data_IF_801178016698
#
_entry.id   IF_801178016698
#
_cell.length_a   1.000
_cell.length_b   1.000
_cell.length_c   1.000
_cell.angle_alpha   90.00
_cell.angle_beta   90.00
_cell.angle_gamma   90.00
#
_symmetry.space_group_name_H-M   'P 1'
#
loop_
_entity.id
_entity.type
_entity.pdbx_description
1 polymer ?
#
# COMPACT_ATOMS: atom_id res chain seq x y z
N UNK A 1 -28.85 0.14 -27.72
CA UNK A 1 -27.42 -0.35 -27.11
C UNK A 1 -27.57 0.50 -25.98
N UNK A 2 -27.65 -0.35 -24.71
CA UNK A 2 -27.76 0.01 -23.70
C UNK A 2 -26.67 -0.11 -23.39
N UNK A 3 -25.91 1.02 -22.70
CA UNK A 3 -24.73 1.34 -21.72
C UNK A 3 -24.69 0.74 -20.52
N UNK A 4 -23.72 -0.77 -19.82
CA UNK A 4 -24.05 -0.82 -18.77
C UNK A 4 -23.03 0.27 -17.98
N UNK A 5 -23.74 1.18 -16.68
CA UNK A 5 -23.23 2.20 -15.69
C UNK A 5 -22.73 1.24 -14.75
N UNK A 6 -21.37 0.93 -14.56
CA UNK A 6 -21.26 -0.32 -13.40
C UNK A 6 -20.85 1.04 -12.41
N UNK A 7 -21.80 1.25 -11.75
CA UNK A 7 -21.82 2.21 -10.33
C UNK A 7 -20.61 1.55 -9.34
N UNK A 8 -19.77 2.14 -9.81
CA UNK A 8 -18.12 2.37 -8.56
C UNK A 8 -18.72 2.30 -7.30
N UNK A 9 -19.29 1.52 -6.46
CA UNK A 9 -19.54 2.09 -5.03
C UNK A 9 -18.10 2.47 -4.60
N UNK A 10 -18.06 3.75 -4.29
CA UNK A 10 -17.43 5.01 -3.50
C UNK A 10 -17.61 3.92 -2.25
N UNK A 11 -16.50 3.48 -1.73
CA UNK A 11 -15.97 2.99 -0.50
C UNK A 11 -15.77 4.23 0.34
N UNK A 12 -16.60 4.47 1.65
CA UNK A 12 -16.59 5.71 2.24
C UNK A 12 -15.00 5.99 3.15
N UNK A 13 -14.39 7.27 2.99
CA UNK A 13 -13.23 7.05 4.23
C UNK A 13 -13.47 6.50 5.83
N UNK A 14 -12.46 5.81 6.22
CA UNK A 14 -12.52 5.60 7.51
C UNK A 14 -11.30 6.34 8.25
N UNK A 15 -11.80 7.17 9.06
CA UNK A 15 -10.29 8.03 10.24
C UNK A 15 -9.78 7.06 11.19
N UNK A 16 -8.72 7.01 11.04
CA UNK A 16 -7.69 6.34 11.37
C UNK A 16 -7.18 7.00 12.71
N UNK A 17 -7.19 7.81 13.06
CA UNK A 17 -6.60 9.76 14.16
C UNK A 17 -6.01 10.46 13.51
N UNK A 18 -5.64 11.49 14.49
CA UNK A 18 -4.35 12.12 13.97
C UNK A 18 -3.00 11.77 13.56
N UNK A 19 -2.25 12.01 13.13
CA UNK A 19 -0.98 12.07 12.55
C UNK A 19 -0.41 11.86 13.63
N UNK A 20 0.21 12.50 14.98
CA UNK A 20 0.74 11.63 16.14
C UNK A 20 0.12 10.72 16.70
N UNK A 21 -1.60 10.49 16.68
CA UNK A 21 -2.24 9.34 17.19
C UNK A 21 -1.42 7.95 15.92
N UNK A 22 -1.78 8.04 15.08
CA UNK A 22 -1.43 7.00 14.55
C UNK A 22 0.05 6.59 14.45
N UNK A 23 0.63 7.70 14.09
CA UNK A 23 2.33 7.33 13.90
C UNK A 23 2.13 6.66 15.46
N UNK A 24 2.46 7.07 16.57
CA UNK A 24 2.46 6.89 17.98
C UNK A 24 2.24 5.20 18.05
N UNK A 25 0.86 4.77 17.62
CA UNK A 25 0.51 3.27 17.65
C UNK A 25 1.48 2.45 16.94
N UNK A 26 2.72 2.92 15.91
CA UNK A 26 3.11 2.10 15.30
C UNK A 26 4.34 2.21 16.50
N UNK A 27 4.87 2.94 16.14
CA UNK A 27 6.22 3.57 17.32
C UNK A 27 6.37 2.24 18.82
N UNK A 28 5.14 2.61 19.13
CA UNK A 28 4.78 1.87 20.28
C UNK A 28 4.98 0.39 20.19
N UNK A 29 4.33 -0.09 19.30
CA UNK A 29 4.33 -1.53 18.49
C UNK A 29 5.46 -2.00 18.45
N UNK A 30 6.46 -1.02 17.54
CA UNK A 30 7.69 -1.70 17.33
C UNK A 30 8.38 -1.96 18.41
N UNK A 31 8.00 -1.20 19.73
CA UNK A 31 8.70 -1.73 20.61
C UNK A 31 8.57 -3.08 21.25
N UNK A 32 7.68 -3.45 20.91
CA UNK A 32 7.53 -4.88 21.76
C UNK A 32 7.77 -5.15 20.82
N UNK A 33 8.37 -6.88 20.83
CA UNK A 33 8.92 -8.07 20.00
C UNK A 33 7.62 -8.55 19.97
N UNK A 34 7.18 -8.46 18.17
CA UNK A 34 6.09 -9.05 18.15
C UNK A 34 4.33 -9.01 18.50
N UNK A 35 4.25 -7.33 18.69
CA UNK A 35 3.26 -6.61 18.62
C UNK A 35 2.59 -6.69 17.59
N UNK A 36 1.05 -7.06 17.36
CA UNK A 36 -0.03 -6.98 16.68
C UNK A 36 -1.06 -5.43 16.83
N UNK A 37 -1.01 -4.53 15.71
CA UNK A 37 -1.73 -3.81 15.62
C UNK A 37 -2.96 -3.75 14.85
N UNK A 38 -4.23 -3.67 15.80
CA UNK A 38 -5.69 -3.56 14.77
C UNK A 38 -5.22 -2.28 14.45
N UNK A 39 -5.65 -2.51 13.01
CA UNK A 39 -5.68 -1.32 12.05
C UNK A 39 -7.29 -1.62 11.40
N UNK A 40 -7.63 -0.40 11.43
CA UNK A 40 -9.29 -0.05 10.79
C UNK A 40 -9.54 0.00 9.38
N UNK A 41 -10.24 -0.72 8.72
CA UNK A 41 -10.13 -0.48 7.63
C UNK A 41 -11.70 -0.32 6.61
N UNK A 42 -11.73 -0.04 5.48
CA UNK A 42 -13.46 0.35 4.94
C UNK A 42 -14.19 -0.50 4.90
N UNK A 43 -15.37 -0.43 5.33
CA UNK A 43 -16.43 -0.95 5.60
C UNK A 43 -16.82 -1.52 6.61
N UNK A 44 -16.02 -1.45 7.66
CA UNK A 44 -16.00 -2.13 9.37
C UNK A 44 -15.33 -3.24 8.94
N UNK A 45 -14.23 -3.33 8.57
CA UNK A 45 -13.09 -4.80 8.53
C UNK A 45 -12.01 -3.61 9.67
N UNK A 46 -11.39 -4.70 10.03
CA UNK A 46 -10.06 -4.75 10.41
C UNK A 46 -9.10 -5.98 10.19
N UNK A 47 -8.02 -5.39 10.61
CA UNK A 47 -6.42 -6.56 10.39
C UNK A 47 -6.18 -6.17 11.26
N UNK A 48 -5.09 -7.10 11.41
CA UNK A 48 -3.78 -7.28 12.13
C UNK A 48 -2.32 -7.18 11.63
N UNK A 49 -1.91 -5.87 11.85
CA UNK A 49 -0.44 -5.80 10.74
C UNK A 49 0.69 -5.73 11.88
N UNK A 50 1.90 -6.77 11.17
CA UNK A 50 3.31 -6.44 12.01
C UNK A 50 4.05 -5.65 11.85
N UNK A 51 4.76 -4.75 12.32
CA UNK A 51 6.04 -3.99 11.84
C UNK A 51 6.89 -4.77 11.57
N UNK A 52 7.69 -4.48 10.26
CA UNK A 52 9.01 -5.35 10.31
C UNK A 52 9.70 -4.52 9.97
N UNK A 53 9.95 -3.24 9.62
CA UNK A 53 11.01 -2.05 9.66
C UNK A 53 9.76 -0.94 9.68
N UNK A 54 10.63 -0.29 10.98
CA UNK A 54 10.29 1.38 11.04
C UNK A 54 11.98 2.62 11.09
N UNK A 55 11.49 3.66 10.05
CA UNK A 55 12.70 4.12 9.84
C UNK A 55 12.51 5.85 10.19
N UNK A 56 11.60 5.64 11.11
CA UNK A 56 11.14 7.11 11.55
C UNK A 56 11.97 7.70 12.19
N UNK A 57 11.99 8.81 11.64
CA UNK A 57 12.78 10.16 12.30
C UNK A 57 11.92 11.50 13.05
N UNK A 58 12.53 12.18 13.42
CA UNK A 58 11.62 13.21 13.73
C UNK A 58 11.07 14.48 12.53
N UNK A 59 11.29 13.90 11.52
CA UNK A 59 11.24 14.96 10.50
C UNK A 59 10.54 14.12 9.11
N UNK A 60 10.86 12.78 9.22
CA UNK A 60 9.85 11.82 8.41
C UNK A 60 9.50 10.63 8.88
N UNK A 61 8.52 10.35 8.64
CA UNK A 61 8.10 8.59 8.84
C UNK A 61 8.32 7.57 7.64
N UNK A 62 8.53 6.56 7.93
CA UNK A 62 8.79 5.21 7.25
C UNK A 62 8.24 4.12 8.02
N UNK A 63 7.56 3.36 7.61
CA UNK A 63 7.22 2.27 8.25
C UNK A 63 6.45 1.12 7.36
N UNK A 64 6.98 -0.17 7.18
CA UNK A 64 6.46 -1.11 6.61
C UNK A 64 6.08 -2.55 7.34
N UNK A 65 5.33 -3.40 6.99
CA UNK A 65 4.86 -4.76 7.68
C UNK A 65 4.31 -5.40 7.02
N UNK A 66 3.74 -6.32 7.28
CA UNK A 66 2.50 -7.99 7.29
C UNK A 66 1.19 -7.18 7.62
N UNK A 67 0.48 -7.52 7.20
CA UNK A 67 -0.45 -8.62 7.20
C UNK A 67 -0.61 -10.30 7.99
N UNK A 68 -1.18 -9.48 9.26
CA UNK A 68 -1.25 -11.16 9.79
C UNK A 68 -2.10 -12.02 9.67
N UNK A 69 -1.84 -13.69 9.25
CA UNK A 69 -2.47 -14.12 8.77
C UNK A 69 -2.99 -14.19 7.20
N UNK A 70 -2.36 -13.65 6.48
CA UNK A 70 -2.44 -13.22 5.26
C UNK A 70 -0.80 -13.08 4.24
N UNK A 71 -0.38 -14.08 3.73
CA UNK A 71 1.05 -14.23 3.10
C UNK A 71 1.01 -13.56 2.38
N UNK A 72 0.05 -12.56 0.91
CA UNK A 72 0.87 -11.72 -0.12
C UNK A 72 0.10 -10.72 0.72
N UNK A 73 -0.10 -10.24 1.76
CA UNK A 73 -0.51 -9.06 1.94
C UNK A 73 0.55 -8.03 3.22
N UNK A 74 0.32 -6.97 2.63
CA UNK A 74 1.47 -5.99 3.12
C UNK A 74 0.60 -4.50 3.29
N UNK A 75 1.71 -3.93 4.20
CA UNK A 75 1.14 -2.29 4.57
C UNK A 75 2.39 -1.49 4.32
N UNK A 76 2.65 -0.61 4.03
CA UNK A 76 3.49 0.30 4.36
C UNK A 76 2.96 2.05 4.41
N UNK A 77 3.69 2.92 5.01
CA UNK A 77 3.29 4.51 4.80
C UNK A 77 4.16 4.99 5.37
N UNK A 78 4.12 6.51 4.70
CA UNK A 78 5.43 7.50 4.79
C UNK A 78 4.87 8.72 4.29
N UNK A 79 5.69 9.48 5.06
CA UNK A 79 5.61 10.98 5.19
C UNK A 79 6.48 12.12 6.13
N UNK A 80 5.29 12.22 7.07
CA UNK A 80 6.20 13.62 8.22
C UNK A 80 5.15 14.16 8.85
N UNK A 81 5.24 15.15 9.82
CA UNK A 81 4.58 15.43 10.74
C UNK A 81 3.43 16.13 10.49
N UNK A 82 3.19 16.56 8.82
CA UNK A 82 2.05 17.27 8.30
C UNK A 82 1.57 16.52 7.36
N UNK A 83 1.53 15.41 6.60
CA UNK A 83 0.85 14.29 5.99
C UNK A 83 1.27 12.93 6.41
N UNK A 84 0.85 12.25 6.26
CA UNK A 84 0.98 11.00 5.76
C UNK A 84 0.32 10.30 4.83
N UNK A 85 0.63 9.33 3.84
CA UNK A 85 0.25 8.50 2.29
C UNK A 85 0.75 6.83 2.99
N UNK A 86 -0.06 6.36 1.78
CA UNK A 86 0.27 4.70 2.52
C UNK A 86 -0.50 3.83 1.62
N UNK A 87 -0.35 2.49 1.35
CA UNK A 87 -0.87 1.56 1.04
C UNK A 87 -1.38 -0.02 1.73
N UNK A 88 -2.18 -0.51 2.08
CA UNK A 88 -2.26 -1.73 2.39
C UNK A 88 -2.78 -2.95 1.16
N UNK A 89 -2.31 -3.84 1.22
CA UNK A 89 -2.65 -4.73 0.18
C UNK A 89 -3.06 -5.90 0.67
N UNK A 90 -4.38 -6.55 0.89
CA UNK A 90 -4.76 -7.80 1.34
C UNK A 90 -4.42 -8.81 0.22
N UNK A 91 -4.40 -9.75 0.69
CA UNK A 91 -4.33 -11.10 -0.67
C UNK A 91 -4.25 -10.59 -2.13
N UNK A 92 -3.81 -9.70 -2.70
CA UNK A 92 -3.44 -8.88 -3.87
C UNK A 92 -5.26 -8.71 -4.51
N UNK A 93 -6.40 -8.66 -3.56
CA UNK A 93 -7.69 -8.48 -3.67
C UNK A 93 -8.00 -7.59 -3.48
N UNK A 94 -7.73 -6.85 -2.44
CA UNK A 94 -8.30 -5.70 -1.74
C UNK A 94 -7.10 -5.00 -1.60
N UNK A 95 -7.24 -3.41 -2.24
CA UNK A 95 -6.21 -2.45 -2.04
C UNK A 95 -6.73 -0.97 -1.18
N UNK A 96 -6.21 -0.70 -0.41
CA UNK A 96 -6.66 0.64 0.51
C UNK A 96 -5.61 1.66 0.04
N UNK A 97 -6.05 2.75 0.62
CA UNK A 97 -5.05 3.91 0.39
C UNK A 97 -5.08 4.78 1.83
N UNK A 98 -3.90 5.26 2.26
CA UNK A 98 -3.93 5.71 3.37
C UNK A 98 -3.29 6.89 2.76
N UNK A 99 -4.13 8.05 3.34
CA UNK A 99 -4.05 9.41 2.99
C UNK A 99 -4.19 10.41 4.13
N UNK A 100 -3.69 11.67 5.04
CA UNK A 100 -4.16 12.42 5.38
C UNK A 100 -5.06 13.53 4.50
N UNK A 101 -6.03 13.87 5.48
CA UNK A 101 -7.29 15.28 5.00
C UNK A 101 -7.01 16.37 5.20
N UNK A 102 -7.64 17.39 4.90
CA UNK A 102 -7.49 18.65 5.47
C UNK A 102 -7.93 18.98 6.98
N UNK A 103 -8.29 18.26 7.51
CA UNK A 103 -8.68 18.30 8.66
C UNK A 103 -7.01 17.63 9.86
N UNK A 104 -6.25 17.11 9.17
CA UNK A 104 -4.72 16.58 9.42
C UNK A 104 -5.26 15.40 10.28
N UNK A 105 -6.39 14.63 9.74
CA UNK A 105 -6.66 13.48 10.19
C UNK A 105 -6.46 12.16 9.18
N UNK A 106 -5.67 10.99 9.71
CA UNK A 106 -5.18 10.04 8.73
C UNK A 106 -6.53 9.14 8.44
N UNK A 107 -6.59 9.11 6.68
CA UNK A 107 -8.00 8.17 6.77
C UNK A 107 -7.57 7.02 5.69
N UNK A 108 -8.39 6.20 5.19
CA UNK A 108 -8.17 4.92 4.98
C UNK A 108 -9.35 4.44 3.98
N UNK A 109 -9.16 3.99 2.75
CA UNK A 109 -10.48 4.51 1.09
C UNK A 109 -10.06 3.13 0.72
N UNK A 110 -11.10 2.25 0.48
CA UNK A 110 -10.69 1.02 -0.08
C UNK A 110 -10.22 1.98 -2.21
N UNK A 111 -9.73 1.08 -2.67
CA UNK A 111 -9.05 1.23 -4.06
C UNK A 111 -9.17 0.18 -4.55
N UNK A 112 -9.10 0.39 -6.01
CA UNK A 112 -8.70 -1.01 -6.81
C UNK A 112 -7.48 -1.63 -6.39
N UNK A 113 -7.29 -2.44 -5.91
CA UNK A 113 -6.13 -3.10 -6.35
C UNK A 113 -4.91 -2.95 -7.08
N UNK A 114 -5.57 -3.08 -8.42
CA UNK A 114 -4.74 -2.84 -9.84
C UNK A 114 -4.02 -2.05 -9.86
N UNK A 115 -4.52 -0.17 -9.22
CA UNK A 115 -4.37 0.76 -9.13
C UNK A 115 -2.94 0.78 -8.35
N UNK A 116 -2.99 0.05 -7.26
CA UNK A 116 -2.12 0.24 -6.07
C UNK A 116 -0.76 -1.03 -6.74
N UNK A 117 -1.00 -2.22 -7.34
CA UNK A 117 -0.27 -3.33 -8.04
C UNK A 117 0.22 -2.61 -9.62
N UNK A 118 1.42 -1.92 -9.52
CA UNK A 118 1.93 -1.90 -11.02
C UNK A 118 2.10 -3.69 -11.35
N UNK A 119 0.59 -3.72 -12.04
CA UNK A 119 0.85 -5.01 -13.06
C UNK A 119 2.25 -4.47 -14.14
N UNK A 120 3.21 -4.77 -13.85
CA UNK A 120 4.09 -4.64 -15.05
C UNK A 120 2.98 -5.46 -16.06
N UNK A 121 2.74 -5.06 -17.39
CA UNK A 121 2.15 -5.50 -17.98
C UNK A 121 3.05 -7.13 -18.67
N UNK A 122 2.92 -8.29 -18.49
CA UNK A 122 3.86 -9.05 -19.01
C UNK A 122 4.19 -9.06 -19.88
N UNK A 123 5.57 -9.37 -20.07
CA UNK A 123 6.38 -10.65 -21.38
C UNK A 123 5.04 -11.04 -22.14
N UNK A 124 3.84 -10.65 -22.27
CA UNK A 124 3.37 -11.59 -23.27
C UNK A 124 4.32 -11.30 -24.62
N UNK A 125 4.88 -12.60 -24.56
CA UNK A 125 5.93 -13.14 -25.84
C UNK A 125 4.74 -13.79 -26.54
N UNK A 126 4.38 -12.61 -27.87
CA UNK A 126 3.47 -13.14 -28.85
C UNK A 126 4.15 -14.70 -29.69
N UNK A 127 2.96 -15.58 -29.21
CA UNK A 127 3.80 -16.62 -29.89
C UNK A 127 3.42 -16.67 -31.78
N UNK A 128 4.85 -16.55 -31.70
CA UNK A 128 5.47 -16.64 -33.57
C UNK A 128 5.51 -15.57 -34.32
N UNK A 129 6.62 -14.95 -34.16
CA UNK A 129 7.36 -14.64 -35.48
C UNK A 129 9.34 -15.09 -35.33
N UNK A 130 9.40 -15.99 -35.83
CA UNK A 130 10.99 -16.41 -36.33
C UNK A 130 11.22 -15.34 -36.84
N UNK A 131 12.67 -14.92 -36.81
CA UNK A 131 12.89 -13.78 -38.00
C UNK A 131 14.32 -13.07 -37.13
N UNK A 132 15.27 -13.41 -37.37
CA UNK A 132 16.44 -12.39 -37.48
C UNK A 132 16.87 -11.24 -36.47
N UNK A 133 18.21 -11.91 -35.82
CA UNK A 133 19.36 -11.56 -35.10
C UNK A 133 19.13 -9.60 -35.50
N UNK A 134 19.45 -8.88 -34.11
CA UNK A 134 19.91 -7.75 -34.59
C UNK A 134 20.28 -6.76 -32.83
N UNK A 135 21.63 -7.22 -32.31
CA UNK A 135 22.30 -6.26 -31.64
C UNK A 135 21.77 -5.22 -31.20
N UNK A 136 21.25 -4.14 -30.65
CA UNK A 136 22.44 -3.49 -29.89
C UNK A 136 21.81 -2.78 -28.66
N UNK A 137 22.39 -3.19 -27.13
CA UNK A 137 22.38 -2.38 -25.79
C UNK A 137 22.21 -0.58 -25.65
N UNK A 138 21.21 -0.58 -24.51
CA UNK A 138 21.35 0.85 -24.24
C UNK A 138 20.27 0.69 -22.80
N UNK A 139 20.69 0.30 -21.76
CA UNK A 139 20.93 0.76 -19.88
C UNK A 139 19.60 1.19 -19.64
N UNK A 140 19.27 0.74 -18.82
CA UNK A 140 18.06 0.78 -18.14
C UNK A 140 19.29 1.02 -16.41
N UNK A 141 19.04 2.11 -15.83
CA UNK A 141 19.84 2.31 -14.74
C UNK A 141 18.97 1.65 -13.67
N UNK A 142 19.57 0.40 -13.31
CA UNK A 142 19.48 0.36 -11.95
C UNK A 142 18.31 0.15 -11.08
N UNK A 143 17.66 -0.35 -10.85
CA UNK A 143 16.43 -0.83 -9.36
C UNK A 143 17.72 -1.48 -8.11
N UNK A 144 17.47 -0.61 -7.91
CA UNK A 144 18.48 -1.57 -6.15
C UNK A 144 17.39 -2.56 -5.67
N UNK A 145 17.78 -3.76 -5.60
CA UNK A 145 17.64 -4.62 -4.74
C UNK A 145 17.93 -4.95 -3.31
N UNK A 146 17.57 -4.74 -2.49
CA UNK A 146 18.03 -5.52 -1.27
C UNK A 146 17.03 -6.45 -1.30
#
# INVERSE_FOLDING_TARGET
>A
MSGLTLAQTESRPVNLGTIPEFTNQFLSAAKTDGGAIHMALAGNKFIDVKVIDNQTTEQEVRIYGEVQNAKTSIFYFYGDSRQIKGKVVVDNKEGYEITTNDANQVQITQVDVNKLICVSPGTTTPPGESGTRGNTTRDCPACIQQ
#
